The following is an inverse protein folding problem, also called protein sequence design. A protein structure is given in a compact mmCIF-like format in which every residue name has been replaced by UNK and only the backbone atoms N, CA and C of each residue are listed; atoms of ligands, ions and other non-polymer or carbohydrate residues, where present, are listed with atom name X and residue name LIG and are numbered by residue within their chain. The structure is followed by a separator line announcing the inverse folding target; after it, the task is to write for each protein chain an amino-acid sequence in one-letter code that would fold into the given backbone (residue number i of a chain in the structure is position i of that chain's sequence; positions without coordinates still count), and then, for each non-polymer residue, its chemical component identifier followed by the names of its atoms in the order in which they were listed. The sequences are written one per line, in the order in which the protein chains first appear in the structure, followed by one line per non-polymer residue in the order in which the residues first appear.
data_IF_430192879188
#
_entry.id   IF_430192879188
#
_cell.length_a   1.000
_cell.length_b   1.000
_cell.length_c   1.000
_cell.angle_alpha   90.00
_cell.angle_beta   90.00
_cell.angle_gamma   90.00
#
_symmetry.space_group_name_H-M   'P 1'
#
loop_
_entity.id
_entity.type
_entity.pdbx_description
1 polymer ?
#
# COMPACT_ATOMS: atom_id res chain seq x y z
N UNK A 1 -45.64 -46.01 21.80
CA UNK A 1 -44.46 -46.41 20.91
C UNK A 1 -43.61 -44.99 20.54
N UNK A 2 -44.47 -43.77 20.95
CA UNK A 2 -43.89 -42.47 20.73
C UNK A 2 -43.23 -41.63 21.64
N UNK A 3 -41.85 -41.85 21.82
CA UNK A 3 -40.93 -40.73 22.63
C UNK A 3 -39.56 -40.74 22.32
N UNK A 4 -39.32 -41.32 20.61
CA UNK A 4 -37.54 -41.22 20.54
C UNK A 4 -37.32 -40.15 19.12
N UNK A 5 -38.85 -39.98 18.58
CA UNK A 5 -38.71 -38.92 17.11
C UNK A 5 -38.12 -37.97 17.14
N UNK A 6 -38.50 -37.12 17.83
CA UNK A 6 -38.30 -35.49 18.25
C UNK A 6 -37.07 -35.35 18.39
N UNK A 7 -36.16 -35.94 19.33
CA UNK A 7 -34.82 -35.95 19.66
C UNK A 7 -33.88 -36.16 18.13
N UNK A 8 -34.51 -37.13 17.19
CA UNK A 8 -33.44 -37.17 16.14
C UNK A 8 -33.53 -36.59 15.21
N UNK A 9 -34.81 -36.04 15.23
CA UNK A 9 -34.76 -34.49 14.09
C UNK A 9 -34.16 -33.28 15.00
N UNK A 10 -33.86 -32.83 16.10
CA UNK A 10 -33.10 -32.17 16.29
C UNK A 10 -31.48 -32.18 16.22
N UNK A 11 -30.85 -33.49 16.15
CA UNK A 11 -29.57 -33.49 15.53
C UNK A 11 -29.33 -33.46 14.11
N UNK A 12 -30.24 -33.92 13.20
CA UNK A 12 -30.05 -33.49 11.97
C UNK A 12 -30.17 -32.31 11.74
N UNK A 13 -31.24 -31.56 12.09
CA UNK A 13 -30.83 -29.91 11.94
C UNK A 13 -29.28 -29.46 12.24
N UNK A 14 -28.90 -29.99 12.95
CA UNK A 14 -27.50 -29.05 13.92
C UNK A 14 -26.86 -29.77 12.61
N UNK A 15 -26.78 -31.01 12.55
CA UNK A 15 -25.86 -30.99 11.65
C UNK A 15 -25.66 -30.49 10.29
N UNK A 16 -26.59 -29.90 9.66
CA UNK A 16 -27.06 -28.97 8.41
C UNK A 16 -26.50 -27.59 8.77
N UNK A 17 -26.31 -26.94 10.00
CA UNK A 17 -25.41 -26.07 10.08
C UNK A 17 -24.20 -25.64 9.96
N UNK A 18 -23.50 -27.14 9.39
CA UNK A 18 -22.22 -27.14 9.68
C UNK A 18 -21.59 -26.93 8.35
N UNK A 19 -22.90 -26.68 7.29
CA UNK A 19 -22.49 -26.68 5.82
C UNK A 19 -22.03 -25.19 5.17
N UNK A 20 -22.52 -24.47 5.88
CA UNK A 20 -22.49 -23.23 5.42
C UNK A 20 -20.86 -22.73 5.61
N UNK A 21 -19.81 -23.00 6.07
CA UNK A 21 -18.20 -22.98 6.06
C UNK A 21 -18.01 -23.66 4.47
N UNK A 22 -18.28 -25.16 4.48
CA UNK A 22 -17.61 -25.85 3.26
C UNK A 22 -18.02 -25.62 2.08
N UNK A 23 -19.03 -24.68 2.25
CA UNK A 23 -19.89 -23.75 0.62
C UNK A 23 -19.24 -22.55 0.56
N UNK A 24 -19.05 -21.39 1.97
CA UNK A 24 -18.42 -20.60 1.66
C UNK A 24 -16.64 -20.48 1.22
N UNK A 25 -15.98 -21.46 1.83
CA UNK A 25 -14.44 -21.91 1.91
C UNK A 25 -14.39 -22.36 -0.04
N UNK A 26 -15.14 -23.24 0.05
CA UNK A 26 -15.09 -23.48 -1.55
C UNK A 26 -15.51 -21.93 -2.48
N UNK A 27 -16.54 -21.38 -1.96
CA UNK A 27 -16.46 -19.78 -2.64
C UNK A 27 -15.40 -18.87 -2.76
N UNK A 28 -14.68 -18.83 -1.31
CA UNK A 28 -13.13 -18.48 -1.53
C UNK A 28 -12.15 -18.77 -2.41
N UNK A 29 -12.13 -20.31 -2.16
CA UNK A 29 -11.45 -20.84 -2.96
C UNK A 29 -11.72 -20.22 -4.86
N UNK A 30 -12.72 -20.09 -4.94
CA UNK A 30 -12.97 -19.77 -6.34
C UNK A 30 -12.34 -18.50 -6.56
N UNK A 31 -13.28 -17.51 -5.96
CA UNK A 31 -12.95 -16.36 -5.92
C UNK A 31 -11.36 -15.48 -5.93
N UNK A 32 -10.70 -16.72 -4.95
CA UNK A 32 -9.18 -16.36 -5.31
C UNK A 32 -8.62 -16.77 -6.16
N UNK A 33 -8.92 -18.12 -7.13
CA UNK A 33 -8.69 -18.23 -8.17
C UNK A 33 -8.79 -17.66 -9.32
N UNK A 34 -9.66 -16.91 -9.11
CA UNK A 34 -10.24 -15.62 -10.11
C UNK A 34 -9.57 -14.85 -10.34
N UNK A 35 -9.00 -14.45 -9.06
CA UNK A 35 -8.18 -13.44 -8.88
C UNK A 35 -6.49 -13.26 -9.18
N UNK A 36 -6.46 -14.57 -8.33
CA UNK A 36 -4.95 -15.20 -9.72
C UNK A 36 -4.52 -15.36 -11.07
N UNK A 37 -5.68 -15.28 -11.66
CA UNK A 37 -5.65 -15.38 -13.00
C UNK A 37 -5.07 -13.92 -13.52
N UNK A 38 -5.50 -13.23 -13.00
CA UNK A 38 -5.18 -11.52 -13.38
C UNK A 38 -3.46 -11.30 -12.84
N UNK A 39 -3.27 -12.42 -11.89
CA UNK A 39 -1.56 -11.90 -11.81
C UNK A 39 -0.59 -12.04 -12.87
N UNK A 40 0.48 -11.67 -12.84
CA UNK A 40 1.08 -10.68 -12.33
C UNK A 40 0.61 -9.64 -12.17
N UNK A 41 -0.18 -8.74 -11.18
CA UNK A 41 -0.57 -7.86 -11.18
C UNK A 41 0.42 -6.00 -11.53
N UNK A 42 0.70 -5.40 -12.30
CA UNK A 42 1.67 -4.38 -12.32
C UNK A 42 1.36 -3.49 -11.12
N UNK A 43 1.92 -3.20 -10.51
CA UNK A 43 2.10 -2.13 -9.13
C UNK A 43 3.03 -0.79 -9.94
N UNK A 44 3.99 -1.03 -10.95
CA UNK A 44 4.60 0.22 -11.51
C UNK A 44 6.07 0.03 -10.84
N UNK A 45 7.14 1.16 -10.81
CA UNK A 45 7.84 0.85 -10.71
C UNK A 45 8.56 0.55 -8.96
N UNK A 46 7.59 0.55 -8.35
CA UNK A 46 7.20 -0.58 -6.82
C UNK A 46 7.13 -2.11 -6.93
N UNK A 47 6.62 -2.48 -7.59
CA UNK A 47 7.06 -4.04 -8.10
C UNK A 47 5.44 -4.26 -8.45
N UNK A 48 5.43 -5.90 -8.12
CA UNK A 48 3.85 -6.35 -8.71
C UNK A 48 3.39 -7.30 -7.47
N UNK A 49 2.37 -7.55 -7.92
CA UNK A 49 1.83 -8.81 -7.11
C UNK A 49 1.51 -10.10 -8.04
N UNK A 50 2.65 -11.11 -8.14
CA UNK A 50 2.92 -12.02 -8.54
C UNK A 50 1.83 -13.03 -8.26
N UNK A 51 1.52 -13.22 -6.99
CA UNK A 51 0.45 -14.19 -7.00
C UNK A 51 -0.35 -14.03 -5.66
N UNK A 52 -1.77 -14.51 -5.81
CA UNK A 52 -2.79 -14.60 -4.92
C UNK A 52 -3.30 -16.02 -4.76
N UNK A 53 -2.81 -16.43 -3.62
CA UNK A 53 -3.60 -18.09 -3.36
C UNK A 53 -4.54 -18.11 -2.25
N UNK A 54 -4.92 -19.39 -2.00
CA UNK A 54 -5.87 -19.69 -0.41
C UNK A 54 -4.68 -20.88 -0.25
N UNK A 55 -3.95 -21.34 0.73
CA UNK A 55 -3.13 -22.16 1.16
C UNK A 55 -3.97 -23.00 2.18
N UNK A 56 -5.20 -22.92 2.24
CA UNK A 56 -6.50 -24.08 2.95
C UNK A 56 -6.59 -23.25 4.45
N UNK A 57 -5.65 -22.21 5.14
CA UNK A 57 -6.22 -21.57 6.22
C UNK A 57 -6.67 -20.23 5.81
N UNK A 58 -5.76 -19.19 4.97
CA UNK A 58 -5.57 -17.98 4.83
C UNK A 58 -5.47 -17.36 3.41
N UNK A 59 -6.17 -16.50 2.99
CA UNK A 59 -5.73 -16.04 1.66
C UNK A 59 -4.17 -15.23 1.64
N UNK A 60 -3.43 -15.46 0.73
CA UNK A 60 -2.06 -15.31 0.68
C UNK A 60 -1.21 -14.51 -0.55
N UNK A 61 -1.50 -13.24 -0.51
CA UNK A 61 -0.46 -12.53 -1.44
C UNK A 61 1.02 -12.54 -2.00
N UNK A 62 1.41 -12.46 -2.52
CA UNK A 62 2.95 -12.88 -2.88
C UNK A 62 3.00 -11.24 -3.55
N UNK A 63 3.60 -10.30 -3.18
CA UNK A 63 4.40 -8.78 -3.81
C UNK A 63 5.89 -9.12 -3.75
N UNK A 64 6.44 -8.89 -5.19
CA UNK A 64 7.55 -8.98 -5.42
C UNK A 64 7.99 -7.02 -5.86
N UNK A 65 8.68 -6.95 -4.87
CA UNK A 65 9.30 -5.59 -4.71
C UNK A 65 10.49 -5.06 -5.62
N UNK A 66 10.30 -4.39 -5.90
CA UNK A 66 11.46 -2.94 -6.75
C UNK A 66 12.10 -2.72 -5.37
N UNK A 67 13.77 -3.27 -4.69
CA UNK A 67 14.35 -2.75 -3.84
C UNK A 67 15.10 -1.12 -4.31
N UNK A 68 14.94 -0.81 -5.65
CA UNK A 68 15.44 0.56 -5.63
C UNK A 68 14.13 1.67 -4.59
N UNK A 69 12.88 1.38 -4.66
CA UNK A 69 11.70 1.83 -3.81
C UNK A 69 11.81 1.85 -2.24
N UNK A 70 12.35 0.51 -2.06
CA UNK A 70 11.86 -0.06 -0.71
C UNK A 70 12.98 -0.70 -0.14
N UNK A 71 12.85 -0.55 1.00
CA UNK A 71 14.19 -1.69 1.87
C UNK A 71 13.28 -2.71 2.62
N UNK A 72 13.21 -3.85 2.22
CA UNK A 72 13.02 -5.11 2.75
C UNK A 72 13.31 -4.98 4.64
N UNK A 73 14.58 -5.26 4.33
CA UNK A 73 15.28 -5.13 5.49
C UNK A 73 14.13 -4.18 6.92
N UNK A 74 14.45 -3.07 6.43
CA UNK A 74 13.93 -1.97 7.21
C UNK A 74 12.38 -1.85 7.77
N UNK A 75 11.68 -2.88 6.67
CA UNK A 75 10.36 -3.46 7.04
C UNK A 75 10.42 -4.44 7.34
N UNK A 76 11.28 -5.21 7.48
CA UNK A 76 10.81 -6.48 8.88
C UNK A 76 11.37 -5.73 10.46
N UNK A 77 12.11 -4.65 10.45
CA UNK A 77 12.28 -4.32 11.47
C UNK A 77 11.08 -2.99 11.92
N UNK A 78 10.05 -3.15 11.41
CA UNK A 78 8.96 -2.40 11.48
C UNK A 78 7.73 -2.64 11.32
N UNK A 79 7.34 -4.20 11.67
CA UNK A 79 5.89 -4.81 12.01
C UNK A 79 4.69 -4.35 11.97
N UNK A 80 4.47 -2.88 13.05
CA UNK A 80 3.79 -2.27 13.40
C UNK A 80 3.54 -1.16 12.31
N UNK A 81 4.24 -0.91 12.01
CA UNK A 81 4.14 0.01 10.40
C UNK A 81 4.05 -0.55 9.25
N UNK A 82 3.67 -1.47 8.95
CA UNK A 82 3.65 -2.62 8.03
C UNK A 82 1.96 -2.55 8.32
N UNK A 83 1.67 -3.14 9.16
CA UNK A 83 0.39 -3.85 9.50
C UNK A 83 -0.26 -2.45 9.80
N UNK A 84 -0.22 -1.56 10.34
CA UNK A 84 -1.02 -0.17 10.24
C UNK A 84 -1.51 0.50 8.42
N UNK A 85 -0.20 0.43 8.01
CA UNK A 85 -0.38 0.38 6.03
C UNK A 85 -1.39 -0.32 5.51
N UNK A 86 -1.49 -1.44 5.60
CA UNK A 86 -2.02 -2.51 5.14
C UNK A 86 -3.34 -2.29 5.48
N UNK A 87 -3.91 -2.57 6.70
CA UNK A 87 -5.09 -1.87 7.50
C UNK A 87 -5.45 -0.87 6.98
N UNK A 88 -4.89 0.49 6.64
CA UNK A 88 -5.41 1.05 6.05
C UNK A 88 -5.86 1.26 4.65
N UNK A 89 -5.08 0.87 3.38
CA UNK A 89 -5.56 0.27 2.72
C UNK A 89 -6.46 -0.39 1.90
N UNK A 90 -6.61 -1.10 3.31
CA UNK A 90 -8.35 -1.44 3.02
C UNK A 90 -9.37 -0.84 3.86
N UNK A 91 -9.34 0.44 4.31
CA UNK A 91 -9.99 1.14 5.12
C UNK A 91 -11.05 1.70 4.32
N UNK A 92 -12.91 1.59 5.10
CA UNK A 92 -13.56 1.96 4.45
C UNK A 92 -13.49 0.65 3.12
N UNK A 93 -13.60 -0.05 2.90
CA UNK A 93 -14.04 -1.30 1.57
C UNK A 93 -15.53 -0.89 1.04
N UNK A 94 -15.36 -1.08 -0.17
CA UNK A 94 -17.18 -0.50 -0.66
C UNK A 94 -16.91 -1.95 -2.17
N UNK A 95 -17.84 -2.16 -2.95
CA UNK A 95 -18.04 -3.09 -4.47
C UNK A 95 -17.47 -4.13 -3.58
N UNK A 96 -16.81 -4.84 -4.47
CA UNK A 96 -16.13 -5.77 -4.66
C UNK A 96 -14.90 -6.42 -3.27
N UNK A 97 -14.23 -5.09 -3.14
CA UNK A 97 -13.31 -5.36 -2.31
C UNK A 97 -13.82 -5.55 -0.87
N UNK A 98 -15.17 -5.32 -0.48
CA UNK A 98 -15.99 -5.24 0.43
C UNK A 98 -16.31 -6.89 0.68
N UNK A 99 -17.47 -7.14 -0.47
CA UNK A 99 -17.39 -8.25 -0.89
C UNK A 99 -16.44 -9.58 -0.70
N UNK A 100 -14.73 -9.24 -0.95
CA UNK A 100 -13.70 -10.02 -0.46
C UNK A 100 -13.89 -10.22 0.73
N UNK A 101 -13.75 -8.93 1.55
CA UNK A 101 -12.88 -8.96 2.91
C UNK A 101 -14.39 -9.57 3.68
N UNK A 102 -15.35 -9.64 3.39
CA UNK A 102 -16.76 -10.55 3.87
C UNK A 102 -16.36 -11.82 3.81
N UNK A 103 -16.02 -12.18 2.64
CA UNK A 103 -16.12 -13.96 2.33
C UNK A 103 -14.87 -14.30 2.92
N UNK A 104 -13.77 -13.70 3.41
CA UNK A 104 -12.88 -14.27 4.16
C UNK A 104 -12.60 -14.28 5.52
N UNK A 105 -13.71 -12.92 5.81
CA UNK A 105 -14.02 -13.14 7.06
C UNK A 105 -15.00 -14.17 7.75
N UNK A 106 -15.99 -14.56 6.51
CA UNK A 106 -17.00 -15.74 6.39
C UNK A 106 -16.79 -17.03 6.97
N UNK A 107 -15.08 -17.43 6.29
CA UNK A 107 -14.36 -18.72 5.94
C UNK A 107 -13.52 -18.63 7.40
N UNK A 108 -13.59 -17.83 8.22
CA UNK A 108 -12.54 -17.36 9.68
C UNK A 108 -10.89 -17.43 9.42
N UNK A 109 -11.03 -16.78 7.53
CA UNK A 109 -9.55 -16.99 7.17
C UNK A 109 -8.79 -15.22 7.74
N UNK A 110 -7.57 -15.44 7.42
CA UNK A 110 -6.56 -14.06 7.48
C UNK A 110 -6.25 -13.68 6.16
N UNK A 111 -5.82 -12.43 5.97
CA UNK A 111 -4.71 -12.31 4.73
C UNK A 111 -3.34 -12.39 5.08
N UNK A 112 -2.36 -13.01 4.20
CA UNK A 112 -0.64 -12.62 4.75
C UNK A 112 -0.48 -12.31 3.35
N UNK A 113 0.15 -11.01 3.39
CA UNK A 113 1.39 -10.25 2.84
C UNK A 113 2.55 -10.34 2.64
N UNK A 114 3.27 -11.47 1.88
CA UNK A 114 4.63 -11.48 1.62
C UNK A 114 4.99 -10.67 0.73
N UNK A 115 5.87 -10.01 1.11
CA UNK A 115 6.88 -9.06 0.56
C UNK A 115 8.25 -9.34 0.08
N UNK A 116 8.82 -9.44 -1.28
CA UNK A 116 9.83 -10.29 -1.57
C UNK A 116 10.62 -8.92 -2.45
N UNK A 117 12.13 -9.27 -2.16
CA UNK A 117 12.91 -8.61 -2.59
C UNK A 117 12.83 -9.13 -4.12
N UNK A 118 13.19 -8.12 -5.29
CA UNK A 118 13.07 -8.76 -6.40
C UNK A 118 14.75 -9.50 -6.90
N UNK A 119 15.64 -8.40 -6.22
CA UNK A 119 17.23 -8.53 -5.68
C UNK A 119 18.25 -9.32 -4.75
N UNK A 120 17.54 -9.16 -3.69
CA UNK A 120 17.80 -9.78 -3.05
C UNK A 120 17.52 -11.12 -2.68
N UNK A 121 16.15 -11.03 -3.07
CA UNK A 121 15.03 -12.10 -2.55
C UNK A 121 14.70 -12.78 -1.02
N UNK A 122 15.14 -11.44 -0.44
CA UNK A 122 14.34 -11.49 0.79
C UNK A 122 12.94 -11.21 1.19
N UNK A 123 12.66 -11.80 2.28
CA UNK A 123 11.25 -12.03 2.46
C UNK A 123 10.65 -11.57 3.73
N UNK A 124 9.51 -10.49 4.02
CA UNK A 124 9.32 -9.97 5.18
C UNK A 124 7.50 -10.50 5.35
N UNK A 125 6.93 -10.22 6.16
CA UNK A 125 5.72 -11.12 6.22
C UNK A 125 4.96 -9.92 6.73
N UNK A 126 3.54 -9.69 6.52
CA UNK A 126 2.59 -8.79 7.40
C UNK A 126 1.43 -9.50 7.06
N UNK A 127 0.38 -9.92 8.26
CA UNK A 127 -0.52 -10.86 8.54
C UNK A 127 -1.74 -9.93 9.31
N UNK A 128 -2.72 -9.73 8.19
CA UNK A 128 -4.29 -9.44 8.79
C UNK A 128 -4.99 -10.35 9.69
N UNK A 129 -5.36 -10.42 11.03
CA UNK A 129 -6.12 -11.64 11.43
C UNK A 129 -7.39 -11.77 11.17
N UNK A 130 -8.42 -12.44 11.14
CA UNK A 130 -10.14 -12.42 10.79
C UNK A 130 -10.45 -11.64 12.30
N UNK A 131 -10.32 -11.04 12.79
CA UNK A 131 -10.34 -9.84 13.74
C UNK A 131 -10.27 -8.42 13.38
N UNK A 132 -8.69 -8.39 12.61
CA UNK A 132 -8.25 -7.20 12.04
C UNK A 132 -8.94 -6.73 10.71
N UNK A 133 -9.49 -7.54 10.07
CA UNK A 133 -10.54 -7.67 8.79
C UNK A 133 -11.91 -6.79 9.11
N UNK A 134 -12.36 -7.75 9.86
CA UNK A 134 -13.73 -7.24 10.93
C UNK A 134 -13.36 -6.39 11.80
N UNK A 135 -12.75 -5.35 11.83
CA UNK A 135 -12.48 -4.70 12.23
C UNK A 135 -12.58 -3.13 11.42
N UNK A 136 -11.89 -3.46 10.00
CA UNK A 136 -11.50 -2.92 9.06
C UNK A 136 -13.32 -2.41 8.53
N UNK A 137 -13.77 -3.44 8.39
CA UNK A 137 -15.48 -3.76 7.80
C UNK A 137 -16.16 -3.21 8.82
N UNK A 138 -16.42 -2.93 9.80
CA UNK A 138 -16.92 -2.35 10.71
C UNK A 138 -16.43 -0.64 11.40
N UNK A 139 -15.22 -0.65 10.98
CA UNK A 139 -14.56 0.34 11.10
C UNK A 139 -15.09 2.10 11.07
N UNK A 140 -16.46 1.89 10.28
CA UNK A 140 -17.07 3.43 10.12
C UNK A 140 -16.17 4.81 9.71
N UNK A 141 -15.89 5.00 9.00
CA UNK A 141 -14.83 6.45 8.84
C UNK A 141 -15.25 6.76 7.78
N UNK A 142 -15.40 7.93 7.96
CA UNK A 142 -15.61 8.79 6.46
C UNK A 142 -14.64 8.99 5.48
N UNK A 143 -15.19 9.17 4.28
CA UNK A 143 -14.25 9.32 2.93
C UNK A 143 -13.09 10.21 3.42
N UNK A 144 -13.34 11.25 3.58
CA UNK A 144 -12.17 11.99 3.52
C UNK A 144 -11.16 11.82 4.91
N UNK A 145 -11.64 11.49 6.22
CA UNK A 145 -10.63 10.71 7.47
C UNK A 145 -9.64 9.13 7.33
N UNK A 146 -10.29 8.94 5.85
CA UNK A 146 -9.99 7.72 5.73
C UNK A 146 -8.90 7.96 4.54
N UNK A 147 -8.98 8.82 3.51
CA UNK A 147 -7.84 9.40 2.67
C UNK A 147 -7.07 10.09 3.62
N UNK A 148 -7.39 10.70 4.64
CA UNK A 148 -6.17 11.51 5.49
C UNK A 148 -5.24 10.47 5.79
N UNK A 149 -5.73 9.81 6.66
CA UNK A 149 -5.11 8.26 7.01
C UNK A 149 -3.87 7.56 6.35
N UNK A 150 -5.15 7.68 5.13
CA UNK A 150 -3.83 6.46 4.04
C UNK A 150 -2.88 7.50 3.16
N UNK A 151 -2.67 8.92 3.52
CA UNK A 151 -1.64 9.76 3.02
C UNK A 151 -0.76 9.55 4.23
N UNK A 152 -1.04 9.75 5.72
CA UNK A 152 -0.26 9.30 6.47
C UNK A 152 0.60 8.58 6.89
N UNK A 153 -0.18 7.07 6.46
CA UNK A 153 0.48 5.55 6.35
C UNK A 153 1.62 5.98 5.08
N UNK A 154 0.83 5.81 4.25
CA UNK A 154 1.79 5.92 2.92
C UNK A 154 3.12 6.95 3.18
N UNK A 155 3.14 8.03 3.98
CA UNK A 155 4.51 8.83 4.50
C UNK A 155 5.20 8.23 5.45
N UNK A 156 4.53 7.86 6.21
CA UNK A 156 5.22 6.65 7.67
C UNK A 156 5.79 5.92 7.12
N UNK A 157 5.11 5.27 5.60
CA UNK A 157 5.58 3.85 5.22
C UNK A 157 6.82 4.02 4.40
N UNK A 158 6.64 4.73 3.39
CA UNK A 158 8.00 5.66 2.40
C UNK A 158 9.03 5.66 3.76
N UNK A 159 8.95 6.28 4.73
CA UNK A 159 9.75 6.99 5.71
C UNK A 159 10.27 5.50 6.63
N UNK A 160 9.84 4.55 6.91
CA UNK A 160 10.45 3.13 6.79
C UNK A 160 11.94 2.81 5.94
N UNK A 161 11.73 3.31 4.69
CA UNK A 161 12.87 2.78 3.90
C UNK A 161 14.01 4.11 3.74
N UNK A 162 13.43 5.20 4.16
CA UNK A 162 14.24 6.22 4.11
C UNK A 162 15.96 6.31 5.42
N UNK A 163 16.67 7.01 5.15
CA UNK A 163 17.08 7.32 3.84
C UNK A 163 17.85 5.97 2.41
N UNK A 164 17.12 6.77 1.52
CA UNK A 164 17.44 6.00 0.65
C UNK A 164 18.63 6.97 -0.77
N UNK A 165 19.55 6.23 -1.15
CA UNK A 165 20.24 6.61 -1.96
C UNK A 165 19.42 6.65 -3.49
N UNK A 166 19.19 7.77 -4.09
CA UNK A 166 18.40 7.50 -5.57
C UNK A 166 19.46 7.74 -7.30
N UNK A 167 20.66 8.35 -6.70
CA UNK A 167 21.25 8.47 -7.55
C UNK A 167 22.66 8.53 -6.84
N UNK A 168 24.15 8.79 -7.62
CA UNK A 168 25.21 9.35 -7.45
C UNK A 168 25.37 10.22 -6.08
N UNK A 169 24.60 11.34 -6.42
CA UNK A 169 24.53 12.64 -5.87
C UNK A 169 23.46 12.94 -5.00
N UNK A 170 22.28 12.38 -5.31
CA UNK A 170 21.10 12.08 -3.99
C UNK A 170 20.74 11.84 -3.32
N UNK A 171 20.56 11.85 -2.08
CA UNK A 171 19.73 10.76 -1.19
C UNK A 171 18.47 11.53 -0.74
N UNK A 172 17.52 10.44 -0.70
CA UNK A 172 16.00 10.82 -0.25
C UNK A 172 16.30 10.43 1.40
N UNK A 173 16.02 11.63 1.89
CA UNK A 173 16.22 11.40 3.52
C UNK A 173 14.43 10.89 4.14
N UNK A 174 13.32 11.67 3.65
CA UNK A 174 11.95 11.59 4.32
C UNK A 174 11.17 12.21 3.41
N UNK A 175 9.98 11.97 3.73
CA UNK A 175 8.31 12.59 3.35
C UNK A 175 8.00 13.47 4.68
N UNK A 176 7.54 14.55 4.57
CA UNK A 176 6.44 15.11 5.21
C UNK A 176 5.30 15.62 4.65
N UNK A 177 4.82 15.96 5.23
CA UNK A 177 3.46 16.55 5.19
C UNK A 177 3.08 17.56 5.72
N UNK A 178 2.89 18.75 4.84
CA UNK A 178 3.02 20.05 4.98
C UNK A 178 1.18 20.43 5.28
N UNK A 179 0.74 22.12 5.36
CA UNK A 179 -0.22 22.54 5.03
C UNK A 179 -0.87 22.40 3.96
N UNK A 180 0.00 22.37 2.57
CA UNK A 180 -0.27 22.27 1.41
C UNK A 180 0.47 21.29 0.26
N UNK A 181 1.03 20.08 1.11
CA UNK A 181 1.84 19.59 0.01
C UNK A 181 2.57 18.59 0.72
N UNK A 182 2.52 17.45 0.34
CA UNK A 182 3.41 16.67 0.34
C UNK A 182 4.94 17.09 -0.17
N UNK A 183 6.01 16.65 0.78
CA UNK A 183 7.11 17.23 0.74
C UNK A 183 8.29 16.31 0.41
N UNK A 184 8.92 16.33 -0.40
CA UNK A 184 10.36 14.63 -0.42
C UNK A 184 11.28 16.03 0.15
N UNK A 185 12.43 15.34 1.06
CA UNK A 185 13.83 16.13 1.49
C UNK A 185 14.65 15.35 0.90
N UNK A 186 15.25 15.91 0.32
CA UNK A 186 16.54 15.50 -0.62
C UNK A 186 17.65 16.57 -0.52
N UNK A 187 18.89 15.71 -0.01
CA UNK A 187 20.33 15.61 0.39
C UNK A 187 21.19 15.59 -0.83
N UNK A 188 21.51 16.74 -1.75
CA UNK A 188 22.48 16.93 -2.49
C UNK A 188 24.17 16.42 -2.06
N UNK A 189 25.02 15.61 -2.60
CA UNK A 189 26.06 15.34 -2.18
C UNK A 189 27.34 17.09 -3.56
N UNK A 190 27.43 17.87 -2.77
CA UNK A 190 28.37 18.84 -3.69
C UNK A 190 29.43 18.89 -3.47
N UNK A 191 29.78 17.43 -3.19
CA UNK A 191 30.92 16.91 -4.32
C UNK A 191 30.87 16.63 -5.74
N UNK A 192 29.45 16.08 -5.91
CA UNK A 192 29.09 16.00 -7.25
C UNK A 192 28.30 16.33 -7.98
N UNK A 193 27.73 17.39 -7.73
CA UNK A 193 26.72 18.56 -8.26
C UNK A 193 26.64 19.63 -7.55
N UNK A 194 27.38 20.76 -7.63
CA UNK A 194 27.10 22.09 -7.12
C UNK A 194 25.32 22.58 -6.94
N UNK A 195 25.13 23.18 -5.43
CA UNK A 195 23.75 23.71 -5.98
C UNK A 195 23.32 25.00 -6.63
N UNK A 196 24.11 25.98 -7.10
CA UNK A 196 23.94 26.66 -7.85
C UNK A 196 23.78 25.88 -9.29
N UNK A 197 24.17 24.87 -10.06
CA UNK A 197 23.38 24.52 -11.19
C UNK A 197 22.55 23.84 -11.41
N UNK A 198 21.60 23.46 -9.73
CA UNK A 198 20.16 23.41 -10.00
C UNK A 198 19.80 24.07 -10.01
N UNK A 199 20.30 25.21 -9.15
CA UNK A 199 19.29 26.72 -9.31
C UNK A 199 18.94 27.44 -10.59
N UNK A 200 20.14 26.92 -11.53
CA UNK A 200 20.72 27.42 -13.11
C UNK A 200 19.78 26.99 -13.70
N UNK A 201 19.47 25.68 -13.49
CA UNK A 201 18.46 24.92 -14.47
C UNK A 201 17.26 24.68 -13.91
N UNK A 202 16.65 25.36 -12.70
CA UNK A 202 15.41 25.19 -12.48
C UNK A 202 14.22 25.36 -13.24
N UNK A 203 13.59 25.33 -14.08
CA UNK A 203 12.69 24.89 -15.15
C UNK A 203 12.68 23.95 -16.06
N UNK A 204 14.10 23.89 -16.44
CA UNK A 204 14.63 22.02 -16.93
C UNK A 204 14.27 20.77 -15.75
N UNK A 205 14.81 21.30 -14.82
CA UNK A 205 14.62 20.65 -13.35
C UNK A 205 13.30 20.19 -13.58
N UNK A 206 11.98 21.31 -13.23
CA UNK A 206 10.86 21.20 -13.02
C UNK A 206 9.98 20.74 -13.89
N UNK A 207 10.30 20.51 -15.54
CA UNK A 207 9.98 20.01 -16.24
C UNK A 207 10.27 18.26 -16.34
N UNK A 208 11.68 18.08 -15.82
CA UNK A 208 11.89 16.77 -15.66
C UNK A 208 11.47 16.09 -14.43
N UNK A 209 10.94 16.60 -13.38
CA UNK A 209 10.14 16.58 -12.30
C UNK A 209 8.77 16.03 -12.61
N UNK A 210 8.54 16.67 -13.47
CA UNK A 210 6.79 16.57 -13.96
C UNK A 210 6.76 15.19 -15.14
N UNK A 211 7.68 15.23 -15.75
CA UNK A 211 7.89 13.69 -16.50
C UNK A 211 8.17 12.79 -15.92
N UNK A 212 8.27 13.09 -14.74
CA UNK A 212 8.78 11.69 -13.58
C UNK A 212 7.82 11.36 -12.46
N UNK A 213 6.47 12.44 -12.54
CA UNK A 213 4.78 12.43 -12.23
C UNK A 213 4.12 11.31 -13.50
N UNK A 214 4.55 10.85 -13.88
CA UNK A 214 3.78 9.77 -14.62
C UNK A 214 2.67 8.80 -14.03
N UNK A 215 1.20 9.69 -14.44
CA UNK A 215 -0.17 9.09 -13.76
C UNK A 215 -0.13 7.58 -14.50
N UNK A 216 0.98 6.98 -15.49
CA UNK A 216 -0.04 6.04 -15.67
C UNK A 216 1.20 4.68 -15.30
N UNK A 217 1.97 5.06 -14.10
CA UNK A 217 2.66 3.97 -13.32
C UNK A 217 1.49 3.83 -11.97
N UNK A 218 0.78 2.80 -11.87
CA UNK A 218 0.07 2.73 -10.73
C UNK A 218 0.18 2.68 -9.29
N UNK A 219 0.78 2.50 -8.85
CA UNK A 219 1.69 3.49 -7.59
C UNK A 219 1.34 4.70 -7.19
N UNK A 220 1.88 5.42 -8.31
CA UNK A 220 2.08 6.78 -8.08
C UNK A 220 1.02 7.72 -8.44
N UNK A 221 0.22 7.01 -9.39
CA UNK A 221 -1.32 7.31 -9.78
C UNK A 221 -1.89 7.36 -8.12
N UNK A 222 -1.64 6.29 -7.31
CA UNK A 222 -2.28 5.92 -6.60
C UNK A 222 -2.61 7.05 -5.19
N UNK A 223 -0.84 6.98 -5.03
CA UNK A 223 -0.31 8.18 -4.44
C UNK A 223 -0.80 9.90 -4.78
N UNK A 224 -0.78 10.09 -5.97
CA UNK A 224 -1.49 11.54 -6.40
C UNK A 224 -2.87 11.34 -6.30
N UNK A 225 -3.61 10.55 -6.69
CA UNK A 225 -5.09 11.05 -6.07
C UNK A 225 -5.56 11.08 -4.58
N UNK A 226 -4.72 10.17 -3.91
CA UNK A 226 -4.65 10.59 -2.28
C UNK A 226 -4.34 12.01 -2.10
N UNK A 227 -3.25 12.00 -2.81
CA UNK A 227 -2.78 13.77 -2.41
C UNK A 227 -4.07 15.12 -2.86
N UNK A 228 -4.46 14.39 -4.15
CA UNK A 228 -5.32 15.50 -4.89
C UNK A 228 -6.74 15.47 -3.57
N UNK A 229 -6.74 14.32 -3.30
CA UNK A 229 -8.23 14.30 -2.30
C UNK A 229 -8.13 15.17 -1.28
N UNK A 230 -6.71 14.78 -0.66
CA UNK A 230 -6.55 15.69 0.79
C UNK A 230 -6.17 16.90 0.73
N UNK A 231 -6.26 17.52 -0.64
CA UNK A 231 -5.91 18.96 -0.77
C UNK A 231 -4.59 19.21 -0.47
N UNK A 232 -3.78 18.28 -1.36
CA UNK A 232 -2.23 18.06 -1.12
C UNK A 232 -1.54 18.25 -2.61
N UNK A 233 -0.45 19.48 -2.88
CA UNK A 233 0.51 19.43 -3.81
C UNK A 233 1.20 18.43 -3.69
N UNK A 234 2.43 18.23 -4.22
CA UNK A 234 3.68 17.82 -3.50
C UNK A 234 5.25 18.56 -4.17
N UNK A 235 5.83 18.20 -3.45
CA UNK A 235 6.93 19.19 -3.36
C UNK A 235 8.08 18.14 -3.49
N UNK A 236 9.43 19.07 -3.64
CA UNK A 236 10.68 18.27 -4.04
C UNK A 236 11.65 19.20 -3.05
N UNK A 237 12.04 19.74 -1.86
CA UNK A 237 13.15 20.16 -1.18
C UNK A 237 14.63 19.37 -1.52
N UNK A 238 15.47 20.10 -2.47
CA UNK A 238 16.84 19.89 -2.30
C UNK A 238 17.58 20.92 -1.33
N UNK A 239 18.54 20.03 -0.62
CA UNK A 239 19.54 20.81 0.50
C UNK A 239 20.89 20.36 0.20
N UNK A 240 22.03 21.27 0.13
CA UNK A 240 23.33 20.79 -0.57
C UNK A 240 23.85 20.34 1.16
N UNK A 241 24.80 19.58 0.79
CA UNK A 241 25.26 18.99 2.27
C UNK A 241 26.46 19.47 2.42
N UNK A 242 27.37 20.39 2.23
CA UNK A 242 28.19 21.66 2.63
C UNK A 242 27.68 22.90 2.86
N UNK A 243 27.02 23.32 1.98
CA UNK A 243 26.84 24.75 1.55
C UNK A 243 25.22 24.91 3.10
N UNK A 244 24.56 24.19 2.56
CA UNK A 244 23.02 24.24 3.14
C UNK A 244 21.61 24.59 2.56
N UNK A 245 22.45 25.23 1.49
CA UNK A 245 21.50 25.74 0.52
C UNK A 245 20.50 24.98 0.46
N UNK A 246 19.39 25.53 0.12
CA UNK A 246 18.33 25.16 -0.53
C UNK A 246 17.55 25.18 -1.79
N UNK A 247 16.99 24.77 -2.51
CA UNK A 247 16.49 24.92 -3.73
C UNK A 247 14.79 23.48 -3.59
N UNK A 248 13.97 24.17 -4.22
CA UNK A 248 12.74 23.50 -3.90
C UNK A 248 11.57 23.65 -5.27
N UNK A 249 10.87 22.55 -5.68
CA UNK A 249 10.11 22.24 -7.01
C UNK A 249 9.09 22.11 -6.08
N UNK A 250 7.81 22.62 -6.52
CA UNK A 250 6.65 21.90 -6.55
C UNK A 250 5.49 22.22 -7.40
N UNK A 251 4.41 20.99 -7.11
CA UNK A 251 3.35 21.44 -7.72
C UNK A 251 1.98 21.44 -7.53
N UNK A 252 1.05 22.73 -7.67
CA UNK A 252 -0.33 22.86 -6.88
C UNK A 252 -0.75 21.52 -6.84
N UNK A 253 -2.06 21.41 -6.35
CA UNK A 253 -3.14 20.68 -6.59
C UNK A 253 -3.82 20.47 -7.70
N UNK A 254 -4.21 21.58 -8.50
CA UNK A 254 -4.49 21.83 -9.95
C UNK A 254 -3.66 21.06 -10.99
N UNK A 255 -2.19 21.40 -11.03
CA UNK A 255 -1.49 20.18 -11.40
C UNK A 255 -1.65 19.66 -11.48
N UNK A 256 -1.74 18.68 -10.32
CA UNK A 256 -1.00 17.01 -9.82
C UNK A 256 -2.89 16.81 -10.67
N UNK A 257 -4.00 17.45 -10.38
CA UNK A 257 -4.96 16.97 -10.96
C UNK A 257 -4.82 16.75 -12.66
N UNK A 258 -4.65 17.50 -12.92
CA UNK A 258 -4.20 17.69 -14.50
C UNK A 258 -3.27 16.36 -15.17
N UNK A 259 -2.78 15.72 -14.21
CA UNK A 259 -1.86 14.82 -14.68
C UNK A 259 -2.66 13.13 -14.42
N UNK A 260 -3.57 13.47 -13.87
CA UNK A 260 -4.46 12.32 -13.55
C UNK A 260 -5.66 12.09 -14.36
#
# INVERSE_FOLDING_TARGET
MFKNAGKMVLFTCLSLMLLTACGQKSKLKLAIAAANKQCPMDMGASGEISSITFDGADVVYVLLMNESFLNIDALKENPDAMKSAVTVMFGNPQGSIKEMLDLVVGTDSGIKFIYKGKTSGNEVECYLTTQDLKDILNGGSTAESSDKKKLEEQVKMTNVSCPMQVDEATMLNKLTIESDKVLYHYTIDESVVQMSALKENAEQMKANVKNSLNSSDPALRMFLEVCVKCDKGVGYLYKGNKSGETFEISFGVSEIKALL
#
